data_IF_600075138239
#
_entry.id   IF_600075138239
#
_cell.length_a   1.000
_cell.length_b   1.000
_cell.length_c   1.000
_cell.angle_alpha   90.00
_cell.angle_beta   90.00
_cell.angle_gamma   90.00
#
_symmetry.space_group_name_H-M   'P 1'
#
loop_
_entity.id
_entity.type
_entity.pdbx_description
1 polymer ?
#
# COMPACT_ATOMS: atom_id res chain seq x y z
N UNK A 1 -5.84 -4.88 23.47
CA UNK A 1 -7.14 -4.99 23.06
C UNK A 1 -7.02 -6.31 22.21
N UNK A 2 -8.02 -7.20 22.19
CA UNK A 2 -7.70 -8.37 21.59
C UNK A 2 -8.13 -8.15 20.29
N UNK A 3 -6.78 -7.80 19.11
CA UNK A 3 -6.62 -8.33 17.80
C UNK A 3 -7.89 -9.41 17.24
N UNK A 4 -8.92 -9.35 17.20
CA UNK A 4 -9.78 -10.61 16.50
C UNK A 4 -9.92 -10.67 14.64
N UNK A 5 -8.78 -11.10 14.22
CA UNK A 5 -9.17 -11.99 12.78
C UNK A 5 -9.59 -10.88 11.66
N UNK A 6 -8.85 -10.12 11.63
CA UNK A 6 -9.16 -9.25 10.09
C UNK A 6 -9.36 -10.37 8.77
N UNK A 7 -8.52 -11.60 9.03
CA UNK A 7 -8.62 -11.85 7.25
C UNK A 7 -9.23 -13.14 7.64
N UNK A 8 -10.03 -13.93 6.25
CA UNK A 8 -10.67 -14.94 6.37
C UNK A 8 -9.56 -16.06 5.65
N UNK A 9 -10.73 -17.13 6.97
CA UNK A 9 -9.57 -18.46 7.65
C UNK A 9 -9.06 -19.13 6.33
N UNK A 10 -9.16 -18.68 4.92
CA UNK A 10 -8.82 -19.63 3.99
C UNK A 10 -7.60 -19.65 3.35
N UNK A 11 -7.05 -17.88 4.13
CA UNK A 11 -5.69 -17.97 3.72
C UNK A 11 -4.39 -18.80 4.80
N UNK A 12 -5.31 -19.16 6.01
CA UNK A 12 -4.20 -19.96 6.88
C UNK A 12 -4.02 -21.23 6.50
N UNK A 13 -4.03 -22.06 5.13
CA UNK A 13 -3.81 -23.15 4.96
C UNK A 13 -3.06 -23.26 3.56
N UNK A 14 -2.49 -22.16 3.16
CA UNK A 14 -1.34 -22.44 2.58
C UNK A 14 0.38 -21.99 2.96
N UNK A 15 0.45 -22.84 4.36
CA UNK A 15 1.72 -23.35 4.64
C UNK A 15 2.78 -21.77 5.26
N UNK A 16 2.43 -20.58 4.80
CA UNK A 16 3.13 -19.58 4.74
C UNK A 16 3.36 -19.34 5.92
N UNK A 17 4.66 -19.98 6.48
CA UNK A 17 4.65 -19.14 7.74
C UNK A 17 5.98 -18.18 7.38
N UNK A 18 5.18 -16.63 7.10
CA UNK A 18 6.25 -15.38 6.63
C UNK A 18 5.69 -14.60 6.72
N UNK A 19 6.57 -13.15 6.91
CA UNK A 19 6.41 -11.97 7.72
C UNK A 19 4.75 -11.34 6.73
N UNK A 20 4.53 -12.20 6.29
CA UNK A 20 2.48 -12.01 5.70
C UNK A 20 1.73 -12.63 6.71
N UNK A 21 2.30 -13.01 8.33
CA UNK A 21 1.30 -13.34 9.73
C UNK A 21 0.37 -12.60 9.21
N UNK A 22 -0.58 -12.58 9.61
CA UNK A 22 -2.27 -11.30 9.49
C UNK A 22 -1.73 -10.56 10.55
N UNK A 23 -0.82 -10.74 11.88
CA UNK A 23 -0.22 -10.28 12.74
C UNK A 23 1.10 -8.98 12.47
N UNK A 24 1.56 -9.00 11.00
CA UNK A 24 2.62 -8.90 11.10
C UNK A 24 2.35 -7.71 9.91
N UNK A 25 1.24 -8.22 8.89
CA UNK A 25 0.67 -7.09 8.09
C UNK A 25 -0.42 -6.35 8.88
N UNK A 26 -0.71 -6.55 9.65
CA UNK A 26 -1.69 -5.59 11.06
C UNK A 26 -0.80 -4.58 11.33
N UNK A 27 0.65 -5.06 12.00
CA UNK A 27 1.02 -3.95 12.54
C UNK A 27 2.11 -2.86 11.26
N UNK A 28 2.07 -3.30 10.42
CA UNK A 28 2.50 -2.48 9.09
C UNK A 28 1.68 -1.97 8.62
N UNK A 29 0.41 -2.09 8.50
CA UNK A 29 -1.09 -1.27 8.26
C UNK A 29 -0.91 -0.17 9.23
N UNK A 30 -1.25 -0.80 10.57
CA UNK A 30 -1.19 0.43 11.50
C UNK A 30 -0.07 1.33 12.02
N UNK A 31 1.47 0.87 11.59
CA UNK A 31 2.30 1.93 11.86
C UNK A 31 2.48 2.94 10.52
N UNK A 32 2.06 2.38 8.83
CA UNK A 32 1.54 3.26 7.90
C UNK A 32 0.51 3.68 7.51
N UNK A 33 -0.74 3.77 8.70
CA UNK A 33 -1.88 4.69 8.58
C UNK A 33 -0.84 5.22 9.75
N UNK A 34 -0.65 5.33 10.89
CA UNK A 34 0.00 5.84 12.28
C UNK A 34 0.44 7.13 11.34
N UNK A 35 1.76 7.05 10.41
CA UNK A 35 2.35 7.58 9.92
C UNK A 35 2.10 8.79 8.76
N UNK A 36 0.91 8.06 7.86
CA UNK A 36 0.15 9.36 7.13
C UNK A 36 -0.59 10.27 7.84
N UNK A 37 -1.36 9.81 8.81
CA UNK A 37 -2.77 10.51 9.83
C UNK A 37 -1.39 11.71 10.63
N UNK A 38 -0.64 11.12 11.25
CA UNK A 38 0.29 12.12 11.73
C UNK A 38 0.71 13.63 11.30
N UNK A 39 1.03 12.58 9.68
CA UNK A 39 1.84 13.91 8.79
C UNK A 39 0.78 14.69 7.80
N UNK A 40 -0.48 14.33 8.20
CA UNK A 40 -1.91 14.59 7.41
C UNK A 40 -2.39 15.97 8.65
N UNK A 41 -2.17 16.66 9.75
CA UNK A 41 -2.46 17.73 10.65
C UNK A 41 -2.79 18.51 9.81
N UNK A 42 -2.66 19.32 9.02
CA UNK A 42 -3.06 20.21 8.36
C UNK A 42 -4.48 20.41 7.63
N UNK A 43 -5.23 19.15 7.30
CA UNK A 43 -6.65 19.41 6.69
C UNK A 43 -7.17 19.86 7.83
N UNK A 44 -7.79 21.06 7.79
CA UNK A 44 -8.93 21.54 8.97
C UNK A 44 -10.57 20.43 8.68
N UNK A 45 -10.37 20.03 10.01
CA UNK A 45 -11.46 18.65 10.03
C UNK A 45 -12.69 19.28 10.21
N UNK A 46 -13.83 18.91 9.24
CA UNK A 46 -15.49 19.03 9.74
C UNK A 46 -15.85 18.48 11.07
N UNK A 47 -16.59 19.22 11.50
CA UNK A 47 -16.80 18.84 12.63
C UNK A 47 -17.94 17.56 13.03
N UNK A 48 -18.75 17.68 11.55
CA UNK A 48 -19.75 16.76 11.66
C UNK A 48 -19.38 15.37 10.49
N UNK A 49 -18.02 15.27 10.56
CA UNK A 49 -16.86 14.14 9.53
C UNK A 49 -18.17 13.35 9.53
N UNK A 50 -18.26 12.08 8.56
CA UNK A 50 -19.28 10.51 8.29
C UNK A 50 -17.84 9.98 8.84
N UNK A 51 -16.81 10.00 8.28
CA UNK A 51 -15.65 9.03 8.42
C UNK A 51 -14.11 9.82 9.04
N UNK A 52 -13.99 8.60 9.57
CA UNK A 52 -12.43 8.69 10.10
C UNK A 52 -11.17 8.80 9.05
N UNK A 53 -10.10 9.25 9.44
CA UNK A 53 -8.94 9.15 8.39
C UNK A 53 -8.51 8.06 8.15
N UNK A 54 -8.30 6.66 9.54
CA UNK A 54 -8.34 5.39 9.51
C UNK A 54 -9.49 4.86 8.41
N UNK A 55 -10.27 5.55 8.35
CA UNK A 55 -11.76 4.96 7.07
C UNK A 55 -11.50 4.63 6.07
N UNK A 56 -10.68 5.91 5.40
CA UNK A 56 -10.59 5.60 4.27
C UNK A 56 -8.83 5.00 3.79
N UNK A 57 -8.12 5.11 4.90
CA UNK A 57 -6.84 4.23 4.49
C UNK A 57 -7.00 2.43 4.73
N UNK A 58 -8.07 2.30 5.88
CA UNK A 58 -8.67 0.78 5.58
C UNK A 58 -9.08 0.39 4.21
N UNK A 59 -9.85 1.08 3.69
CA UNK A 59 -10.31 0.53 2.25
C UNK A 59 -8.75 0.51 1.26
N UNK A 60 -8.40 1.34 1.32
CA UNK A 60 -7.20 1.74 0.19
C UNK A 60 -6.63 0.02 0.62
N UNK A 61 -5.98 0.57 1.40
CA UNK A 61 -4.83 -0.64 1.88
C UNK A 61 -5.52 -2.02 1.69
N UNK A 62 -6.93 -2.63 2.63
CA UNK A 62 -6.95 -3.39 2.01
C UNK A 62 -7.28 -4.11 0.81
N UNK A 63 -7.59 -2.97 -0.38
CA UNK A 63 -7.71 -3.20 -2.06
C UNK A 63 -6.20 -3.56 -2.20
N UNK A 64 -5.33 -2.93 -1.59
CA UNK A 64 -3.67 -3.49 -2.35
C UNK A 64 -3.56 -4.97 -2.03
N UNK A 65 -3.67 -5.23 -0.24
CA UNK A 65 -3.54 -6.88 0.19
C UNK A 65 -4.32 -8.00 -0.79
N UNK A 66 -5.64 -7.25 -1.01
CA UNK A 66 -6.64 -8.59 -1.59
C UNK A 66 -6.16 -8.12 -3.55
N UNK A 67 -5.89 -7.54 -3.83
CA UNK A 67 -5.20 -7.17 -5.32
C UNK A 67 -6.85 -7.07 -6.12
N UNK A 68 -7.44 -6.16 -5.28
CA UNK A 68 -8.88 -5.92 -5.70
C UNK A 68 -9.01 -3.95 -6.32
N UNK A 69 -9.87 -3.92 -7.32
CA UNK A 69 -10.16 -2.32 -7.23
C UNK A 69 -10.57 -1.21 -5.83
N UNK A 70 -10.42 -0.41 -5.53
CA UNK A 70 -11.01 0.35 -4.61
C UNK A 70 -12.89 0.30 -4.53
N UNK A 71 -12.93 0.55 -5.89
CA UNK A 71 -14.64 0.02 -5.94
C UNK A 71 -15.25 -1.29 -4.79
N UNK A 72 -14.83 -2.05 -5.50
CA UNK A 72 -15.10 -3.60 -4.97
C UNK A 72 -14.70 -3.78 -3.71
N UNK A 73 -13.49 -3.37 -3.58
CA UNK A 73 -13.47 -3.44 -1.86
C UNK A 73 -13.94 -2.92 -1.02
N UNK A 74 -14.33 -1.70 -1.33
CA UNK A 74 -15.10 -0.94 -0.62
C UNK A 74 -16.65 -1.22 -0.59
N UNK A 75 -16.98 -1.48 -1.65
CA UNK A 75 -18.97 -2.69 -1.61
C UNK A 75 -18.66 -3.97 -1.07
N UNK A 76 -17.58 -4.66 -1.09
CA UNK A 76 -17.21 -5.72 -0.37
C UNK A 76 -17.32 -5.39 1.13
N UNK A 77 -16.42 -4.78 1.88
CA UNK A 77 -16.02 -4.10 3.28
C UNK A 77 -17.99 -3.38 3.41
N UNK A 78 -18.64 -3.20 2.53
CA UNK A 78 -19.75 -2.19 3.45
C UNK A 78 -20.89 -2.95 3.30
N UNK A 79 -21.03 -4.31 2.65
CA UNK A 79 -21.66 -5.42 2.28
C UNK A 79 -21.79 -5.92 3.57
N UNK A 80 -20.38 -6.76 3.98
CA UNK A 80 -19.73 -7.35 4.66
C UNK A 80 -20.28 -6.77 6.37
N UNK A 81 -19.73 -5.35 6.49
CA UNK A 81 -19.90 -4.84 8.18
C UNK A 81 -21.46 -4.41 7.97
N UNK A 82 -22.60 -4.48 7.07
CA UNK A 82 -24.04 -4.30 6.87
C UNK A 82 -24.24 -5.75 7.13
N UNK A 83 -24.11 -6.87 7.25
CA UNK A 83 -24.45 -8.10 6.92
C UNK A 83 -24.36 -8.32 8.62
N UNK A 84 -23.70 -8.03 9.49
CA UNK A 84 -22.95 -7.86 10.94
C UNK A 84 -24.27 -6.94 11.46
N UNK A 85 -24.64 -6.29 11.20
CA UNK A 85 -25.09 -4.89 11.93
C UNK A 85 -26.66 -5.44 12.33
N UNK A 86 -26.82 -5.35 13.37
CA UNK A 86 -27.96 -5.74 14.06
C UNK A 86 -29.17 -4.70 13.67
N UNK A 87 -30.45 -4.78 13.08
CA UNK A 87 -31.21 -3.70 12.24
C UNK A 87 -31.70 -3.18 10.92
N UNK A 88 -32.70 -2.21 11.07
CA UNK A 88 -33.01 -2.39 9.04
C UNK A 88 -31.93 -1.39 8.75
N UNK A 89 -31.07 -1.29 7.45
CA UNK A 89 -30.31 -0.53 7.38
C UNK A 89 -31.18 1.00 6.79
N UNK A 90 -30.87 2.33 7.03
CA UNK A 90 -31.09 3.57 7.05
C UNK A 90 -31.03 3.75 5.55
N UNK A 91 -32.10 3.84 4.98
CA UNK A 91 -32.50 4.64 3.81
C UNK A 91 -32.41 6.37 3.54
N UNK A 92 -32.23 6.55 2.66
CA UNK A 92 -32.13 8.11 2.49
C UNK A 92 -33.36 8.26 1.46
N UNK A 93 -33.77 9.36 1.32
CA UNK A 93 -35.19 9.97 0.48
C UNK A 93 -34.48 9.36 -1.14
N UNK A 94 -33.57 9.38 -1.75
CA UNK A 94 -33.01 9.12 -2.86
C UNK A 94 -32.79 7.43 -3.00
N UNK A 95 -33.26 6.88 -2.29
CA UNK A 95 -33.09 4.86 -2.52
C UNK A 95 -31.98 4.71 -1.77
N UNK A 96 -30.36 5.55 -2.10
CA UNK A 96 -29.30 5.73 -1.35
C UNK A 96 -29.48 4.82 -0.13
N UNK A 97 -28.55 3.43 0.44
CA UNK A 97 -28.16 2.74 1.77
C UNK A 97 -27.12 3.88 2.21
N UNK A 98 -27.51 4.21 3.81
CA UNK A 98 -26.64 4.53 4.32
C UNK A 98 -25.53 4.03 4.94
N UNK A 99 -24.10 3.66 3.86
CA UNK A 99 -23.08 3.64 4.17
C UNK A 99 -22.33 3.06 4.87
N UNK A 100 -21.91 2.45 5.62
CA UNK A 100 -20.63 2.37 7.24
C UNK A 100 -19.24 2.44 6.49
N UNK A 101 -18.49 2.42 5.41
CA UNK A 101 -17.41 2.80 4.83
C UNK A 101 -17.71 3.57 3.74
N UNK A 102 -16.29 4.28 3.37
CA UNK A 102 -16.25 5.11 2.31
C UNK A 102 -15.92 4.87 1.28
N UNK A 103 -17.12 5.42 0.28
CA UNK A 103 -17.30 5.12 -1.10
C UNK A 103 -15.96 5.05 -2.06
N UNK A 104 -15.57 4.99 -3.21
CA UNK A 104 -14.29 4.46 -4.03
C UNK A 104 -14.08 6.45 -3.79
N UNK A 105 -14.77 6.66 -4.27
CA UNK A 105 -14.63 8.38 -4.80
C UNK A 105 -14.60 9.26 -4.28
N UNK A 106 -14.76 8.93 -2.68
CA UNK A 106 -14.44 9.70 -1.05
C UNK A 106 -12.77 8.96 -0.66
N UNK A 107 -12.87 8.22 -0.99
CA UNK A 107 -11.35 7.38 -0.93
C UNK A 107 -10.59 7.58 -1.89
N UNK A 108 -10.33 8.13 -3.26
CA UNK A 108 -9.98 8.74 -4.09
C UNK A 108 -9.77 10.15 -3.59
N UNK A 109 -10.27 10.85 -3.18
CA UNK A 109 -10.97 12.44 -3.13
C UNK A 109 -9.43 12.49 -1.36
N UNK A 110 -9.56 11.47 -0.50
CA UNK A 110 -9.03 11.33 0.41
C UNK A 110 -7.45 11.45 -0.23
N UNK A 111 -6.83 10.16 -0.73
CA UNK A 111 -5.68 9.81 -1.03
C UNK A 111 -5.19 11.10 -2.32
N UNK A 112 -6.10 11.49 -3.08
CA UNK A 112 -5.07 12.90 -3.61
C UNK A 112 -4.56 14.26 -2.42
N UNK A 113 -5.17 13.80 -1.57
CA UNK A 113 -4.61 14.97 -0.49
C UNK A 113 -2.98 14.89 -0.02
N UNK A 114 -2.96 13.44 0.03
CA UNK A 114 -1.26 13.27 0.01
C UNK A 114 -0.72 13.07 -1.45
N UNK A 115 0.21 14.27 -0.83
CA UNK A 115 0.84 14.43 -2.38
C UNK A 115 1.84 12.94 -2.48
N UNK A 116 2.61 13.21 -3.94
CA UNK A 116 3.49 12.47 -4.41
C UNK A 116 4.49 12.31 -3.39
N UNK A 117 5.35 13.39 -3.19
CA UNK A 117 6.80 13.04 -2.18
C UNK A 117 6.60 12.60 -0.52
N UNK A 118 5.38 13.35 -0.30
CA UNK A 118 5.09 13.22 1.04
C UNK A 118 4.49 11.61 1.07
N UNK A 119 4.01 10.85 0.19
CA UNK A 119 3.63 9.24 -0.04
C UNK A 119 5.08 8.41 0.22
N UNK A 120 5.75 9.16 -0.62
CA UNK A 120 6.99 8.06 -1.25
C UNK A 120 8.21 8.02 0.07
N UNK A 121 8.04 9.71 0.86
CA UNK A 121 8.46 9.96 1.96
C UNK A 121 8.24 8.72 3.26
N UNK A 122 7.07 8.73 3.41
CA UNK A 122 5.88 7.85 4.51
C UNK A 122 6.31 6.72 4.20
N UNK A 123 6.23 6.09 2.72
CA UNK A 123 6.46 4.15 2.23
C UNK A 123 8.23 4.07 2.56
N UNK A 124 8.62 4.94 2.39
CA UNK A 124 10.51 4.60 2.75
C UNK A 124 10.71 4.56 3.80
N UNK A 125 10.14 5.19 4.98
CA UNK A 125 10.07 5.46 6.74
C UNK A 125 9.69 3.87 7.09
N UNK A 126 8.28 3.67 6.65
CA UNK A 126 7.86 2.31 7.06
C UNK A 126 7.96 0.99 6.21
N UNK A 127 9.09 1.28 5.60
CA UNK A 127 9.51 -0.26 4.59
C UNK A 127 10.91 -0.07 5.35
N UNK A 128 11.43 0.84 5.73
CA UNK A 128 12.83 0.64 6.29
C UNK A 128 12.54 0.30 7.65
N UNK A 129 11.42 1.07 8.28
CA UNK A 129 10.95 0.13 9.42
C UNK A 129 11.03 -1.43 9.86
N UNK A 130 10.11 -1.72 8.41
CA UNK A 130 9.82 -3.17 8.51
C UNK A 130 10.89 -3.77 8.36
N UNK A 131 11.98 -3.11 7.53
CA UNK A 131 13.68 -3.91 7.52
C UNK A 131 14.55 -4.35 8.90
N UNK A 132 14.20 -3.37 9.83
CA UNK A 132 14.57 -3.02 10.90
C UNK A 132 14.40 -4.49 11.99
N UNK A 133 12.76 -3.84 12.18
CA UNK A 133 12.23 -5.10 13.11
C UNK A 133 12.59 -6.63 12.49
N UNK A 134 12.64 -6.66 11.33
CA UNK A 134 12.69 -8.06 10.78
C UNK A 134 13.82 -8.65 10.77
N UNK A 135 14.74 -8.05 11.21
CA UNK A 135 16.71 -7.59 11.77
C UNK A 135 16.57 -8.81 12.97
N UNK A 136 15.54 -7.20 14.07
CA UNK A 136 15.76 -7.36 15.30
C UNK A 136 14.98 -8.82 15.89
N UNK A 137 13.83 -9.16 14.92
CA UNK A 137 13.15 -10.87 15.16
C UNK A 137 13.76 -11.74 14.64
N UNK A 138 14.81 -11.42 14.06
CA UNK A 138 16.29 -12.46 13.58
C UNK A 138 15.18 -13.46 11.96
N UNK A 139 14.41 -13.10 11.46
CA UNK A 139 13.96 -12.96 10.57
C UNK A 139 14.51 -13.57 9.42
N UNK A 140 15.33 -12.13 9.19
CA UNK A 140 16.49 -11.98 8.13
C UNK A 140 17.68 -11.69 8.44
N UNK A 141 18.59 -11.65 8.18
CA UNK A 141 20.33 -11.70 8.41
C UNK A 141 20.70 -10.67 7.74
N UNK A 142 21.83 -10.02 8.44
CA UNK A 142 22.37 -8.80 7.84
C UNK A 142 23.22 -8.98 6.50
N UNK A 143 23.64 -10.08 6.27
CA UNK A 143 23.67 -10.31 4.52
C UNK A 143 22.66 -10.56 3.87
N UNK A 144 21.72 -10.32 2.93
CA UNK A 144 20.95 -10.00 2.18
C UNK A 144 21.21 -9.91 0.79
N UNK A 145 20.44 -10.54 -0.74
CA UNK A 145 20.29 -10.17 -1.70
C UNK A 145 19.54 -9.21 -2.01
N UNK A 146 19.57 -8.34 -2.90
CA UNK A 146 18.69 -7.45 -3.69
C UNK A 146 18.44 -7.97 -4.73
N UNK A 147 16.96 -7.55 -5.11
CA UNK A 147 16.07 -7.83 -6.14
C UNK A 147 15.35 -6.48 -6.42
N UNK A 148 15.51 -6.51 -7.83
CA UNK A 148 15.22 -5.30 -8.43
C UNK A 148 13.94 -5.74 -9.84
N UNK A 149 13.15 -5.27 -9.78
CA UNK A 149 11.89 -5.61 -10.66
C UNK A 149 11.91 -4.39 -11.48
N UNK A 150 11.39 -4.64 -12.74
CA UNK A 150 10.98 -3.25 -13.60
C UNK A 150 9.37 -3.70 -13.75
N UNK A 151 8.78 -3.29 -12.94
CA UNK A 151 7.40 -3.27 -13.58
C UNK A 151 6.68 -1.65 -14.04
N UNK A 152 5.78 -2.80 -14.90
CA UNK A 152 5.09 -2.03 -16.09
C UNK A 152 3.25 -1.52 -15.43
N UNK A 153 2.73 -0.52 -15.37
CA UNK A 153 1.50 -0.70 -14.88
C UNK A 153 0.84 0.20 -16.05
N UNK A 154 -0.34 -0.01 -16.73
CA UNK A 154 -0.97 0.21 -17.38
C UNK A 154 -1.53 1.90 -17.05
N UNK A 155 -2.16 2.53 -17.73
CA UNK A 155 -2.56 3.98 -17.03
C UNK A 155 -3.90 4.59 -18.26
N UNK A 156 -4.96 4.37 -17.60
CA UNK A 156 -6.06 4.82 -18.50
C UNK A 156 -6.45 6.17 -18.14
N UNK A 157 -6.09 7.00 -16.96
CA UNK A 157 -6.38 8.35 -17.23
C UNK A 157 -6.00 9.27 -18.49
N UNK A 158 -6.00 10.78 -18.22
CA UNK A 158 -5.76 11.51 -19.44
C UNK A 158 -4.58 12.15 -18.81
N UNK A 159 -3.82 12.38 -17.88
CA UNK A 159 -2.63 12.95 -17.42
C UNK A 159 -1.40 12.43 -18.66
N UNK A 160 -0.63 13.30 -18.99
CA UNK A 160 0.69 13.03 -20.25
C UNK A 160 1.98 13.61 -19.94
N UNK A 161 2.10 14.08 -18.59
CA UNK A 161 3.69 14.43 -18.02
C UNK A 161 4.93 13.41 -18.75
N UNK A 162 5.66 13.63 -18.17
CA UNK A 162 6.87 12.49 -18.32
C UNK A 162 7.10 11.64 -17.37
N UNK A 163 5.86 11.20 -16.40
CA UNK A 163 5.72 10.21 -15.66
C UNK A 163 4.81 9.18 -16.36
N UNK A 164 3.95 9.35 -17.24
CA UNK A 164 3.70 8.19 -18.60
C UNK A 164 4.38 8.37 -19.70
N UNK A 165 4.27 6.93 -19.89
CA UNK A 165 5.11 6.59 -21.19
C UNK A 165 4.21 5.84 -22.34
N UNK A 166 4.48 6.32 -23.40
CA UNK A 166 3.42 5.98 -24.04
C UNK A 166 4.32 3.68 -24.50
N UNK A 167 3.19 2.88 -24.74
CA UNK A 167 2.78 1.61 -25.10
C UNK A 167 2.11 0.98 -25.86
N UNK A 168 2.34 -0.12 -26.49
CA UNK A 168 1.49 -0.80 -27.73
C UNK A 168 1.05 -2.31 -26.89
N UNK A 169 1.77 -2.52 -25.96
CA UNK A 169 1.73 -3.80 -25.01
C UNK A 169 0.56 -4.06 -23.87
N UNK A 170 -0.33 -2.95 -23.87
CA UNK A 170 -1.27 -3.22 -22.92
C UNK A 170 -2.49 -2.81 -23.91
N UNK A 171 -3.64 -3.61 -23.14
CA UNK A 171 -4.85 -3.95 -23.69
C UNK A 171 -5.80 -2.21 -22.71
N UNK A 172 -5.96 -2.00 -24.34
CA UNK A 172 -7.04 -0.58 -24.19
C UNK A 172 -6.66 0.61 -23.61
N UNK A 173 -5.04 0.48 -23.64
CA UNK A 173 -4.81 1.99 -22.94
C UNK A 173 -3.36 1.75 -24.06
N UNK A 174 -2.76 2.97 -24.62
CA UNK A 174 -1.84 3.17 -25.16
C UNK A 174 -0.56 3.96 -24.12
N UNK A 175 -0.95 4.44 -22.68
CA UNK A 175 -0.26 4.62 -22.08
C UNK A 175 0.07 3.80 -20.61
N UNK A 176 1.24 3.90 -19.88
CA UNK A 176 2.10 3.24 -18.74
C UNK A 176 2.52 4.00 -17.83
N UNK A 177 2.69 3.20 -16.67
CA UNK A 177 3.62 3.80 -15.86
C UNK A 177 5.01 2.64 -15.78
N UNK A 178 5.89 3.09 -15.35
CA UNK A 178 7.22 2.16 -15.14
C UNK A 178 7.52 2.33 -13.91
N UNK A 179 7.46 1.74 -13.00
CA UNK A 179 7.80 1.14 -11.36
C UNK A 179 9.43 0.44 -11.23
N UNK A 180 9.88 0.72 -10.15
CA UNK A 180 10.97 -0.19 -9.78
C UNK A 180 10.88 -0.21 -8.56
N UNK A 181 10.91 -1.72 -8.45
CA UNK A 181 10.39 -2.35 -7.33
C UNK A 181 11.80 -2.84 -6.73
N UNK A 182 11.64 -2.41 -5.34
CA UNK A 182 13.00 -3.28 -4.88
C UNK A 182 12.72 -4.36 -3.57
N UNK A 183 13.18 -5.27 -3.59
CA UNK A 183 13.04 -6.46 -2.41
C UNK A 183 14.17 -6.95 -2.13
N UNK A 184 14.47 -7.57 -0.63
CA UNK A 184 15.60 -8.37 -0.22
C UNK A 184 15.06 -9.37 0.01
N UNK A 185 15.75 -10.56 -0.49
CA UNK A 185 16.05 -11.89 -0.18
C UNK A 185 16.90 -12.12 0.71
N UNK A 186 16.44 -12.93 2.31
CA UNK A 186 17.16 -12.96 3.16
C UNK A 186 16.82 -14.52 3.70
N UNK A 187 17.58 -15.57 4.27
CA UNK A 187 16.99 -16.76 5.06
C UNK A 187 15.79 -17.45 4.64
N UNK A 188 15.74 -17.52 2.98
CA UNK A 188 14.30 -18.14 2.29
C UNK A 188 13.19 -16.46 2.79
N UNK A 189 12.89 -15.95 3.09
CA UNK A 189 11.95 -14.97 3.03
C UNK A 189 12.88 -13.50 2.24
N UNK A 190 11.68 -13.38 1.26
CA UNK A 190 11.39 -12.06 0.77
C UNK A 190 10.36 -10.94 1.28
N UNK A 191 11.25 -9.87 1.20
CA UNK A 191 10.72 -9.01 1.76
C UNK A 191 10.61 -7.74 0.94
N UNK A 192 9.47 -7.10 0.61
CA UNK A 192 9.38 -5.23 -0.71
C UNK A 192 9.82 -4.60 0.47
N UNK A 193 11.15 -3.87 -0.06
CA UNK A 193 11.45 -2.47 0.39
C UNK A 193 12.08 -1.43 -0.23
N UNK A 194 11.02 -1.51 -1.46
CA UNK A 194 11.06 -0.13 -1.73
C UNK A 194 10.35 -0.02 -3.23
N UNK A 195 9.80 1.25 -4.06
CA UNK A 195 8.49 1.37 -4.83
C UNK A 195 9.27 2.71 -4.97
N UNK A 196 9.57 3.07 -6.60
CA UNK A 196 10.08 4.34 -6.97
C UNK A 196 9.47 4.21 -8.53
N UNK A 197 8.96 5.33 -9.21
CA UNK A 197 8.41 5.73 -10.39
C UNK A 197 9.48 6.63 -11.19
N UNK A 198 9.26 5.75 -12.04
CA UNK A 198 10.52 6.74 -12.94
C UNK A 198 9.97 6.87 -14.20
N UNK A 199 10.49 8.48 -14.63
CA UNK A 199 10.23 8.95 -15.84
C UNK A 199 10.93 8.59 -17.09
N UNK A 200 9.86 9.29 -17.96
CA UNK A 200 10.38 9.07 -19.31
C UNK A 200 11.89 9.51 -19.80
N UNK A 201 12.99 9.31 -20.27
CA UNK A 201 13.94 9.33 -20.71
C UNK A 201 15.08 9.58 -19.46
N UNK A 202 14.85 9.43 -17.98
CA UNK A 202 15.57 9.33 -17.10
C UNK A 202 16.51 8.02 -16.82
N UNK A 203 17.47 8.07 -16.54
CA UNK A 203 18.66 6.80 -15.77
C UNK A 203 18.11 6.40 -14.60
N UNK A 204 18.12 4.53 -14.40
CA UNK A 204 17.36 4.28 -13.55
C UNK A 204 18.48 3.90 -12.42
N UNK A 205 20.27 3.84 -13.05
CA UNK A 205 21.05 3.76 -12.17
C UNK A 205 21.32 4.26 -11.52
N UNK A 206 20.96 5.73 -10.83
CA UNK A 206 21.20 6.68 -9.61
C UNK A 206 19.60 6.34 -8.61
N UNK A 207 18.59 5.86 -9.68
CA UNK A 207 17.57 5.54 -8.26
C UNK A 207 18.04 4.30 -7.89
N UNK A 208 18.53 2.98 -8.35
CA UNK A 208 19.25 2.17 -7.79
C UNK A 208 20.29 2.24 -6.69
N UNK A 209 21.24 3.10 -7.57
CA UNK A 209 22.81 3.00 -6.50
C UNK A 209 21.96 4.24 -5.08
N UNK A 210 20.97 5.06 -5.21
CA UNK A 210 20.39 5.46 -3.70
C UNK A 210 19.64 4.72 -3.28
N UNK A 211 19.39 3.61 -3.53
CA UNK A 211 18.61 2.77 -2.78
C UNK A 211 19.41 1.73 -2.17
N UNK A 212 20.68 1.23 -2.96
CA UNK A 212 21.58 0.18 -2.23
C UNK A 212 22.50 0.92 -1.04
N UNK A 213 22.70 2.77 -1.61
CA UNK A 213 23.01 3.42 -0.35
C UNK A 213 22.27 3.43 0.43
N UNK A 214 21.10 3.54 0.87
CA UNK A 214 19.87 3.41 2.08
C UNK A 214 20.10 2.32 2.79
N UNK A 215 20.35 1.25 1.74
CA UNK A 215 20.60 -0.82 2.82
C UNK A 215 21.86 -0.60 3.64
N UNK A 216 22.60 0.05 2.87
CA UNK A 216 23.75 -0.02 3.72
C UNK A 216 23.81 1.02 4.65
N UNK A 217 23.10 2.06 4.72
CA UNK A 217 23.06 2.87 5.62
C UNK A 217 22.18 2.34 7.02
N UNK A 218 21.67 1.72 6.45
CA UNK A 218 20.61 0.94 7.76
C UNK A 218 21.46 -0.64 8.56
N UNK A 219 23.00 -0.84 7.60
CA UNK A 219 23.23 -1.93 8.70
C UNK A 219 23.97 -2.75 7.65
N UNK A 220 22.63 -2.88 6.20
CA UNK A 220 22.60 -4.25 5.77
C UNK A 220 24.10 -4.51 5.02
N UNK A 221 24.71 -6.06 4.36
CA UNK A 221 25.39 -5.95 3.72
C UNK A 221 24.88 -6.96 2.78
N UNK A 222 25.89 -6.11 1.26
CA UNK A 222 24.77 -6.39 -0.14
C UNK A 222 25.36 -7.67 -0.79
N UNK A 223 25.25 -8.67 -0.76
CA UNK A 223 25.48 -9.46 -1.41
C UNK A 223 25.28 -9.29 -3.39
N UNK A 224 25.96 -9.44 -4.67
CA UNK A 224 25.82 -9.02 -5.63
C UNK A 224 25.16 -10.21 -6.29
N UNK A 225 24.52 -10.57 -6.13
CA UNK A 225 23.58 -11.39 -7.63
C UNK A 225 23.42 -11.18 -9.10
#
# INVERSE_FOLDING_TARGET
MRINKISPISIKRLGVKSLLSNEYMLSFFKKFCDAIISRMWRFKRARNRRYEDIDFLKVFFFSEIIGRSIHDTSEMLDKYLLSRRKGRPRIFADGRKKRLIPHQTEVNKYLRRIGLNKARNILRECLNTQLKEALDLGLISIKVNVLIDFTEHPYYGKRDDKMIKGTNQQKGTTKMRHYLGFSILSRGIHLYAGLEHVAKGTSKIPVIIKFLDNLLNLGFKLNYV
#
